data_IF_737118508052
#
_entry.id   IF_737118508052
#
_cell.length_a   1.000
_cell.length_b   1.000
_cell.length_c   1.000
_cell.angle_alpha   90.00
_cell.angle_beta   90.00
_cell.angle_gamma   90.00
#
_symmetry.space_group_name_H-M   'P 1'
#
loop_
_entity.id
_entity.type
_entity.pdbx_description
1 polymer ?
#
# COMPACT_ATOMS: atom_id res chain seq x y z
N UNK A 1 -4.97 30.87 9.70
CA UNK A 1 -4.66 29.81 9.10
C UNK A 1 -5.30 28.59 9.78
N UNK A 2 -6.03 27.31 9.31
CA UNK A 2 -6.58 26.60 8.96
C UNK A 2 -5.27 25.67 9.12
N UNK A 3 -5.12 25.05 9.80
CA UNK A 3 -4.15 24.06 9.93
C UNK A 3 -4.67 22.63 9.36
N UNK A 4 -4.88 22.38 8.19
CA UNK A 4 -4.98 21.03 7.46
C UNK A 4 -4.39 19.82 8.19
N UNK A 5 -5.05 18.72 9.27
CA UNK A 5 -4.38 17.66 9.19
C UNK A 5 -4.31 16.77 7.98
N UNK A 6 -2.24 16.04 8.42
CA UNK A 6 -1.89 15.70 7.09
C UNK A 6 -2.94 14.01 7.35
N UNK A 7 -2.75 13.51 5.93
CA UNK A 7 -3.70 12.54 5.56
C UNK A 7 -2.83 11.14 5.95
N UNK A 8 -2.97 10.17 7.00
CA UNK A 8 -2.07 9.03 7.08
C UNK A 8 -3.17 7.88 6.59
N UNK A 9 -1.97 7.42 6.03
CA UNK A 9 -1.84 6.12 5.22
C UNK A 9 -1.37 4.68 5.49
N UNK A 10 -2.30 3.64 6.61
CA UNK A 10 -1.81 2.67 6.88
C UNK A 10 -0.74 1.71 5.75
N UNK A 11 0.39 1.25 6.29
CA UNK A 11 0.70 0.49 5.13
C UNK A 11 1.30 -1.27 5.86
N UNK A 12 0.16 -2.15 5.75
CA UNK A 12 0.34 -3.24 6.62
C UNK A 12 0.79 -4.46 5.86
N UNK A 13 0.89 -5.49 6.40
CA UNK A 13 1.08 -6.64 5.76
C UNK A 13 2.09 -7.52 6.25
N UNK A 14 2.71 -8.70 5.86
CA UNK A 14 3.54 -9.85 6.31
C UNK A 14 5.28 -9.56 5.97
N UNK A 15 5.92 -10.14 6.83
CA UNK A 15 7.20 -9.80 6.60
C UNK A 15 7.92 -10.12 5.21
N UNK A 16 8.73 -9.20 4.33
CA UNK A 16 9.35 -9.78 2.91
C UNK A 16 7.97 -9.77 1.99
N UNK A 17 7.07 -8.93 2.17
CA UNK A 17 5.72 -8.94 0.86
C UNK A 17 6.53 -7.12 0.22
N UNK A 18 7.14 -6.62 0.32
CA UNK A 18 7.86 -5.32 -0.06
C UNK A 18 7.08 -4.03 0.76
N UNK A 19 6.60 -3.89 1.89
CA UNK A 19 5.98 -3.02 2.66
C UNK A 19 7.00 -1.87 2.16
N UNK A 20 7.87 -1.83 2.92
CA UNK A 20 9.17 -0.98 2.89
C UNK A 20 10.04 -0.26 1.44
N UNK A 21 9.71 -1.43 0.22
CA UNK A 21 10.11 -1.05 -0.65
C UNK A 21 8.54 -0.19 -1.72
N UNK A 22 7.29 -0.12 -1.04
CA UNK A 22 6.36 0.46 -1.68
C UNK A 22 6.97 1.79 -0.84
N UNK A 23 6.85 1.78 0.36
CA UNK A 23 7.42 3.08 0.75
C UNK A 23 8.23 3.99 0.23
N UNK A 24 9.30 3.44 -0.10
CA UNK A 24 10.50 3.77 -0.99
C UNK A 24 9.82 4.36 -2.09
N UNK A 25 9.53 3.28 -2.73
CA UNK A 25 8.96 3.82 -4.75
C UNK A 25 8.08 5.28 -4.08
N UNK A 26 6.83 5.04 -3.50
CA UNK A 26 6.69 6.15 -3.17
C UNK A 26 7.21 7.31 -3.00
N UNK A 27 7.99 7.40 -1.84
CA UNK A 27 8.48 8.76 -1.50
C UNK A 27 9.33 8.88 -2.79
N UNK A 28 9.76 8.10 -3.50
CA UNK A 28 11.02 9.24 -4.68
C UNK A 28 9.59 9.71 -5.64
N UNK A 29 8.20 9.11 -5.87
CA UNK A 29 7.72 9.31 -6.42
C UNK A 29 6.86 10.50 -6.23
N UNK A 30 6.52 10.97 -5.22
CA UNK A 30 5.91 11.54 -4.24
C UNK A 30 6.02 13.46 -4.05
N UNK A 31 6.96 13.08 -3.18
CA UNK A 31 7.77 13.69 -2.70
C UNK A 31 7.66 15.44 -2.59
N UNK A 32 8.10 15.52 -4.20
CA UNK A 32 7.87 16.79 -4.73
C UNK A 32 6.61 17.14 -4.78
N UNK A 33 5.80 16.31 -4.85
CA UNK A 33 4.06 16.91 -4.86
C UNK A 33 3.37 16.77 -3.48
N UNK A 34 4.13 16.11 -2.40
CA UNK A 34 3.63 16.61 -1.16
C UNK A 34 4.54 16.07 0.27
N UNK A 35 4.31 17.18 0.82
CA UNK A 35 4.68 17.80 2.34
C UNK A 35 4.65 16.06 2.79
N UNK A 36 5.18 15.87 2.55
CA UNK A 36 5.28 14.06 3.83
C UNK A 36 6.03 13.83 4.56
N UNK A 37 6.11 12.54 5.57
CA UNK A 37 7.08 12.06 6.27
C UNK A 37 6.31 10.63 6.39
N UNK A 38 7.05 10.19 6.90
CA UNK A 38 7.21 8.34 7.01
C UNK A 38 7.40 7.93 8.55
N UNK A 39 6.54 6.81 8.89
CA UNK A 39 7.03 6.46 10.47
C UNK A 39 6.86 4.93 10.16
N UNK A 40 7.97 4.36 10.70
CA UNK A 40 8.34 2.53 10.30
C UNK A 40 8.23 1.95 11.82
N UNK A 41 7.58 1.42 11.72
CA UNK A 41 7.35 0.24 12.94
C UNK A 41 7.88 -0.84 12.65
N UNK A 42 8.76 -1.27 13.85
CA UNK A 42 9.95 -2.72 13.57
C UNK A 42 9.94 -3.17 14.82
N UNK A 43 10.39 -4.29 15.60
CA UNK A 43 9.96 -5.19 16.97
C UNK A 43 11.10 -5.09 17.51
N UNK A 44 12.11 -4.86 16.72
CA UNK A 44 13.53 -4.80 17.54
C UNK A 44 15.04 -4.18 17.10
N UNK A 45 14.43 -3.39 15.34
CA UNK A 45 15.51 -2.58 14.48
C UNK A 45 14.96 -1.15 14.26
N UNK A 46 15.72 -0.37 13.86
CA UNK A 46 15.57 0.49 13.01
C UNK A 46 15.86 0.24 11.57
N UNK A 47 16.07 -0.67 11.36
CA UNK A 47 16.32 -1.45 9.76
C UNK A 47 15.62 -0.71 8.54
N UNK A 48 14.59 -0.58 8.90
CA UNK A 48 13.71 0.06 8.06
C UNK A 48 13.47 1.34 7.86
N UNK A 49 13.91 1.93 8.85
CA UNK A 49 13.90 3.31 8.95
C UNK A 49 15.25 3.79 8.44
N UNK A 50 16.46 3.14 8.43
CA UNK A 50 17.41 3.42 8.26
C UNK A 50 17.28 2.96 6.80
N UNK A 51 17.03 2.16 6.47
CA UNK A 51 17.28 1.67 4.86
C UNK A 51 16.22 2.64 4.12
N UNK A 52 15.09 3.46 4.61
CA UNK A 52 14.45 4.65 3.92
C UNK A 52 15.62 5.71 4.05
N UNK A 53 15.90 6.60 5.46
CA UNK A 53 17.07 7.23 5.29
C UNK A 53 18.23 6.73 4.10
N UNK A 54 18.77 6.07 4.09
CA UNK A 54 19.59 5.68 3.09
C UNK A 54 18.98 5.75 1.57
N UNK A 55 18.43 5.57 1.48
CA UNK A 55 17.70 5.72 -0.15
C UNK A 55 16.05 5.85 -0.74
N UNK A 56 15.92 6.69 -0.12
CA UNK A 56 14.69 7.83 0.06
C UNK A 56 15.47 9.59 -0.46
N UNK A 57 14.89 9.90 -0.78
CA UNK A 57 15.51 11.53 -0.63
C UNK A 57 14.21 12.36 0.43
N UNK A 58 13.93 11.63 1.34
CA UNK A 58 13.67 12.57 2.56
C UNK A 58 14.77 12.84 3.27
N UNK A 59 14.06 14.05 4.07
CA UNK A 59 15.37 14.58 4.91
C UNK A 59 14.87 13.22 5.81
N UNK A 60 16.37 12.86 6.88
CA UNK A 60 16.06 12.02 7.53
C UNK A 60 15.24 12.50 9.16
N UNK A 61 15.11 13.90 9.12
CA UNK A 61 14.35 13.85 9.96
C UNK A 61 12.39 14.09 9.80
N UNK A 62 12.42 13.58 8.51
CA UNK A 62 11.08 13.19 8.20
C UNK A 62 10.79 11.64 8.33
N UNK A 63 11.57 11.00 9.09
CA UNK A 63 11.56 9.36 8.51
C UNK A 63 11.89 8.80 10.29
N UNK A 64 10.63 8.91 11.01
CA UNK A 64 10.97 8.43 12.13
C UNK A 64 10.57 6.54 12.61
N UNK A 65 11.03 6.07 13.09
CA UNK A 65 11.57 4.27 13.85
C UNK A 65 10.83 4.78 14.78
N UNK A 66 9.78 3.62 14.81
CA UNK A 66 9.39 3.34 16.40
C UNK A 66 9.31 1.74 16.92
N UNK A 67 10.49 1.63 17.89
CA UNK A 67 9.97 0.38 18.47
C UNK A 67 9.21 0.04 19.13
N UNK A 68 8.28 -1.57 18.73
CA UNK A 68 6.75 -1.54 18.92
C UNK A 68 7.19 -2.27 20.20
N UNK A 69 8.53 -3.21 20.24
CA UNK A 69 8.64 -3.97 21.62
C UNK A 69 7.56 -5.53 21.13
N UNK A 70 7.55 -6.20 21.79
CA UNK A 70 7.08 -7.67 21.13
C UNK A 70 6.52 -7.94 20.54
N UNK A 71 5.31 -6.87 19.86
CA UNK A 71 3.96 -7.25 19.43
C UNK A 71 3.34 -5.97 18.64
N UNK A 72 3.82 -6.50 17.04
CA UNK A 72 3.58 -5.13 16.22
C UNK A 72 2.08 -4.65 15.97
N UNK A 73 1.53 -5.94 16.24
CA UNK A 73 -0.08 -5.27 16.07
C UNK A 73 -0.73 -4.89 16.99
N UNK A 74 0.06 -4.27 18.43
CA UNK A 74 -0.85 -3.77 19.31
C UNK A 74 -0.47 -1.83 18.75
N UNK A 75 0.75 -1.95 18.35
CA UNK A 75 1.71 -0.77 18.20
C UNK A 75 0.17 0.47 16.84
N UNK A 76 -0.17 -0.43 16.30
CA UNK A 76 -0.63 0.23 15.01
C UNK A 76 -2.80 -0.02 15.38
N UNK A 77 -2.78 -1.00 16.50
CA UNK A 77 -4.32 -1.21 16.89
C UNK A 77 -4.61 -1.18 18.22
N UNK A 78 -4.13 -1.71 18.56
CA UNK A 78 -4.83 -1.87 20.40
C UNK A 78 -4.29 -0.97 21.23
N UNK A 79 -2.65 -0.56 20.90
CA UNK A 79 -2.35 0.87 21.75
C UNK A 79 -1.20 1.45 21.36
N UNK A 80 -1.87 2.47 20.11
CA UNK A 80 -1.20 3.11 18.87
C UNK A 80 -0.71 4.25 19.87
N UNK A 81 -0.08 4.39 21.07
CA UNK A 81 0.03 5.53 21.80
C UNK A 81 1.75 5.88 21.21
N UNK A 82 2.21 5.38 20.94
CA UNK A 82 3.69 5.17 20.71
C UNK A 82 3.46 5.76 18.64
N UNK A 83 3.12 5.90 18.25
CA UNK A 83 2.72 6.37 16.60
C UNK A 83 1.98 7.56 16.72
N UNK A 84 1.16 7.74 17.82
CA UNK A 84 0.59 8.84 17.79
C UNK A 84 0.82 10.25 18.39
N UNK A 85 2.32 9.57 19.03
CA UNK A 85 3.42 10.82 19.34
C UNK A 85 4.60 10.82 18.50
N UNK A 86 4.68 9.60 17.48
CA UNK A 86 5.50 9.96 16.07
C UNK A 86 4.73 11.05 15.27
N UNK A 87 3.58 11.26 15.45
CA UNK A 87 2.99 11.64 14.11
C UNK A 87 2.74 13.07 14.77
N UNK A 88 2.34 13.83 16.31
CA UNK A 88 2.60 14.85 16.49
C UNK A 88 3.70 15.66 16.78
N UNK A 89 4.84 14.59 16.83
CA UNK A 89 6.18 14.84 16.85
C UNK A 89 6.41 15.36 15.08
N UNK A 90 6.31 14.75 14.71
CA UNK A 90 6.37 15.17 13.07
C UNK A 90 5.33 16.05 12.55
N UNK A 91 4.21 16.62 12.95
CA UNK A 91 3.39 17.15 12.86
C UNK A 91 3.76 19.08 13.65
N UNK A 92 4.60 19.01 14.48
CA UNK A 92 5.27 20.05 15.51
C UNK A 92 6.77 20.25 14.61
N UNK A 93 8.08 19.46 14.24
CA UNK A 93 8.22 20.08 13.35
C UNK A 93 8.23 20.25 12.05
N UNK A 94 7.50 20.06 11.41
CA UNK A 94 6.71 20.43 9.71
C UNK A 94 5.54 20.72 9.89
N UNK A 95 5.24 21.93 9.95
CA UNK A 95 3.90 22.51 9.84
C UNK A 95 3.15 22.28 8.80
N UNK A 96 3.71 22.02 7.44
CA UNK A 96 2.96 22.07 6.24
C UNK A 96 2.85 20.55 6.39
N UNK A 97 3.10 19.82 7.12
CA UNK A 97 2.53 18.47 6.47
C UNK A 97 1.16 18.08 6.03
N UNK A 98 1.11 17.32 4.65
CA UNK A 98 0.30 17.37 4.48
C UNK A 98 -0.19 15.32 4.26
N UNK A 99 0.36 14.62 4.45
CA UNK A 99 0.85 12.79 3.82
C UNK A 99 1.79 12.87 5.18
N UNK A 100 1.28 11.55 5.55
CA UNK A 100 2.04 10.98 6.63
C UNK A 100 1.88 8.79 6.16
N UNK A 101 3.23 8.51 5.84
CA UNK A 101 2.90 7.18 5.55
C UNK A 101 2.75 6.40 6.49
N UNK A 102 2.59 4.84 7.50
CA UNK A 102 2.42 4.66 8.27
C UNK A 102 2.91 3.29 8.06
N UNK A 103 4.38 2.31 8.13
CA UNK A 103 4.49 0.92 7.62
C UNK A 103 4.19 0.33 9.14
N UNK A 104 3.74 -0.73 9.21
CA UNK A 104 3.53 -1.83 10.31
C UNK A 104 4.58 -2.53 10.40
N UNK A 105 5.03 -3.06 11.19
CA UNK A 105 6.50 -4.06 11.48
C UNK A 105 6.27 -5.67 11.37
N UNK A 106 6.37 -6.03 10.00
CA UNK A 106 5.73 -7.29 9.45
C UNK A 106 4.84 -8.44 10.24
N UNK A 107 3.40 -8.09 9.85
CA UNK A 107 2.44 -8.61 9.99
C UNK A 107 1.93 -9.68 9.83
N UNK A 108 1.16 -10.43 10.33
CA UNK A 108 0.15 -11.86 9.80
C UNK A 108 -0.93 -11.11 9.12
N UNK A 109 -1.42 -12.25 8.61
CA UNK A 109 -2.95 -11.79 7.32
C UNK A 109 -3.85 -10.95 8.55
N UNK A 110 -3.82 -10.60 9.91
CA UNK A 110 -4.82 -10.59 10.90
C UNK A 110 -4.90 -8.83 11.33
N UNK A 111 -3.78 -8.93 11.09
CA UNK A 111 -3.34 -7.23 11.12
C UNK A 111 -3.99 -6.07 10.80
N UNK A 112 -4.62 -5.03 11.28
CA UNK A 112 -5.44 -3.64 10.68
C UNK A 112 -5.04 -3.20 11.33
N UNK A 113 -4.73 -1.77 10.78
CA UNK A 113 -4.67 -0.42 11.26
C UNK A 113 -6.02 0.11 12.13
N UNK A 114 -6.00 0.78 13.64
CA UNK A 114 -6.73 1.59 13.98
C UNK A 114 -7.19 2.99 13.02
N UNK A 115 -8.56 2.97 13.20
CA UNK A 115 -9.16 4.22 12.51
C UNK A 115 -8.87 4.90 12.91
N UNK A 116 -8.35 5.73 13.81
CA UNK A 116 -7.76 6.64 14.64
C UNK A 116 -6.11 7.06 14.55
N UNK A 117 -5.72 5.71 14.11
CA UNK A 117 -4.20 5.96 13.74
C UNK A 117 -4.01 6.74 11.59
N UNK A 118 -5.26 5.39 11.46
CA UNK A 118 -4.63 6.07 10.12
C UNK A 118 -6.46 6.09 8.81
N UNK A 119 -6.28 7.49 8.13
CA UNK A 119 -7.35 7.52 7.29
C UNK A 119 -7.87 6.28 6.53
N UNK A 120 -7.05 5.85 6.01
CA UNK A 120 -6.65 4.94 4.89
C UNK A 120 -5.75 3.48 5.01
N UNK A 121 -6.17 2.58 4.50
CA UNK A 121 -5.08 1.43 4.74
C UNK A 121 -4.85 0.47 3.35
N UNK A 122 -3.58 0.43 3.26
CA UNK A 122 -2.81 -0.54 2.20
C UNK A 122 -2.43 -1.65 3.04
N UNK A 123 -2.97 -2.78 2.19
CA UNK A 123 -2.20 -4.20 2.96
C UNK A 123 -1.06 -4.83 1.65
N UNK A 124 -0.39 -5.48 2.03
CA UNK A 124 0.60 -5.60 0.88
C UNK A 124 1.07 -7.35 1.18
N UNK A 125 0.55 -8.19 0.41
CA UNK A 125 1.01 -9.67 0.03
C UNK A 125 1.75 -9.52 -0.99
N UNK A 126 2.07 -11.25 -1.12
CA UNK A 126 3.07 -11.43 -2.14
C UNK A 126 2.62 -12.75 -2.92
N UNK A 127 2.94 -12.46 -4.37
CA UNK A 127 2.66 -14.24 -4.95
C UNK A 127 3.20 -15.53 -4.19
N UNK A 128 4.34 -15.44 -3.88
CA UNK A 128 5.62 -16.32 -3.00
C UNK A 128 4.42 -16.75 -1.50
N UNK A 129 3.69 -16.63 -1.14
CA UNK A 129 2.76 -16.42 -0.28
C UNK A 129 1.33 -18.32 -0.59
N UNK A 130 1.29 -18.15 -2.44
CA UNK A 130 1.07 -19.16 -3.16
C UNK A 130 -0.74 -18.44 -3.42
N UNK A 131 -1.09 -18.82 -4.38
CA UNK A 131 -2.74 -18.59 -5.05
C UNK A 131 -3.82 -18.39 -3.84
N UNK A 132 -3.58 -19.08 -3.20
CA UNK A 132 -4.87 -18.97 -1.83
C UNK A 132 -4.43 -18.19 -1.07
N UNK A 133 -3.61 -17.29 -0.93
CA UNK A 133 -3.42 -16.45 0.07
C UNK A 133 -5.22 -15.54 0.30
N UNK A 134 -5.41 -14.85 -0.71
CA UNK A 134 -6.53 -14.10 -1.20
C UNK A 134 -7.54 -14.62 -0.42
N UNK A 135 -8.25 -15.99 -1.03
CA UNK A 135 -9.19 -16.89 -0.48
C UNK A 135 -9.47 -17.17 1.18
N UNK A 136 -8.09 -17.15 1.62
CA UNK A 136 -7.97 -17.83 3.30
C UNK A 136 -7.88 -16.48 3.44
N UNK A 137 -8.10 -15.50 3.55
CA UNK A 137 -8.20 -14.18 3.58
C UNK A 137 -7.70 -13.81 5.40
N UNK A 138 -8.33 -13.05 5.57
CA UNK A 138 -8.10 -12.40 7.23
C UNK A 138 -7.98 -10.93 7.13
N UNK A 139 -8.38 -10.15 8.18
CA UNK A 139 -8.84 -8.71 8.37
C UNK A 139 -8.40 -7.73 7.33
N UNK A 140 -6.94 -8.08 7.63
CA UNK A 140 -5.80 -7.55 6.88
C UNK A 140 -6.19 -7.07 5.02
N UNK A 141 -6.03 -8.56 4.54
CA UNK A 141 -6.62 -8.60 3.17
C UNK A 141 -7.79 -8.94 3.00
N UNK A 142 -9.14 -8.53 3.86
CA UNK A 142 -10.92 -8.67 3.04
C UNK A 142 -10.87 -6.99 3.64
N UNK A 143 -10.22 -6.47 4.59
CA UNK A 143 -10.76 -5.10 5.22
C UNK A 143 -10.06 -3.73 4.70
N UNK A 144 -8.64 -3.94 4.04
CA UNK A 144 -7.99 -2.79 3.62
C UNK A 144 -8.67 -1.94 3.00
N UNK A 145 -8.28 -0.92 2.62
CA UNK A 145 -9.06 0.09 1.64
C UNK A 145 -8.33 -0.27 -0.02
N UNK A 146 -7.20 -0.59 0.20
CA UNK A 146 -6.22 -0.95 -1.06
C UNK A 146 -5.80 -2.38 -0.52
N UNK A 147 -5.61 -3.50 -1.11
CA UNK A 147 -4.67 -4.74 -1.40
C UNK A 147 -4.19 -4.81 -2.78
N UNK A 148 -2.53 -4.46 -2.37
CA UNK A 148 -1.41 -4.72 -2.97
C UNK A 148 -1.30 -6.63 -3.60
N UNK A 149 -0.65 -7.03 -4.44
CA UNK A 149 -0.86 -8.24 -4.63
C UNK A 149 0.95 -8.43 -5.27
N UNK A 150 2.63 -8.06 -4.61
CA UNK A 150 3.68 -8.08 -5.29
C UNK A 150 3.88 -9.09 -5.66
N UNK A 151 5.12 -8.95 -6.30
CA UNK A 151 6.44 -9.68 -7.12
C UNK A 151 5.54 -10.80 -7.53
N UNK A 152 5.11 -10.00 -9.01
CA UNK A 152 3.99 -10.85 -10.01
C UNK A 152 5.01 -11.18 -10.79
N UNK A 153 6.22 -10.95 -11.02
CA UNK A 153 7.37 -11.43 -11.89
C UNK A 153 7.63 -12.82 -11.51
N UNK A 154 7.21 -13.13 -9.81
CA UNK A 154 7.44 -14.20 -9.48
C UNK A 154 6.67 -15.37 -9.50
N UNK A 155 5.37 -15.14 -10.07
CA UNK A 155 4.08 -16.07 -10.30
C UNK A 155 4.20 -16.90 -10.84
N UNK A 156 5.13 -17.72 -11.81
CA UNK A 156 5.10 -18.60 -13.14
C UNK A 156 6.36 -19.44 -12.24
N UNK A 157 7.36 -18.79 -11.26
CA UNK A 157 8.33 -19.49 -10.87
C UNK A 157 7.60 -20.03 -9.54
N UNK A 158 7.05 -19.67 -8.84
CA UNK A 158 6.60 -20.44 -7.57
C UNK A 158 5.34 -20.80 -7.58
N UNK A 159 4.46 -21.09 -9.12
CA UNK A 159 3.45 -21.60 -9.48
C UNK A 159 2.24 -21.02 -9.16
N UNK A 160 2.23 -19.99 -8.44
CA UNK A 160 0.73 -19.09 -8.63
C UNK A 160 0.31 -18.52 -9.83
N UNK A 161 -0.91 -18.64 -9.46
CA UNK A 161 -2.07 -18.43 -10.55
C UNK A 161 -2.36 -17.03 -10.21
N UNK A 162 -2.11 -15.86 -11.38
CA UNK A 162 -2.41 -14.36 -10.57
C UNK A 162 -4.38 -14.30 -10.54
N UNK A 163 -4.52 -14.64 -11.82
CA UNK A 163 -6.25 -15.06 -12.19
C UNK A 163 -7.11 -15.61 -11.35
N UNK A 164 -6.45 -16.58 -10.36
CA UNK A 164 -6.98 -17.22 -9.15
C UNK A 164 -7.03 -16.23 -7.62
N UNK A 165 -5.67 -15.26 -7.67
CA UNK A 165 -5.80 -14.84 -6.70
C UNK A 165 -6.41 -13.03 -7.03
N UNK A 166 -6.50 -12.84 -8.15
CA UNK A 166 -7.45 -11.72 -8.74
C UNK A 166 -9.06 -12.40 -8.40
N UNK A 167 -9.33 -13.13 -8.55
CA UNK A 167 -11.08 -13.95 -8.47
C UNK A 167 -11.24 -13.95 -7.02
N UNK A 168 -10.66 -14.27 -5.98
CA UNK A 168 -10.30 -14.81 -4.77
C UNK A 168 -10.78 -13.60 -4.09
N UNK A 169 -9.49 -12.45 -5.04
CA UNK A 169 -9.43 -11.06 -4.00
C UNK A 169 -11.18 -10.44 -3.85
N UNK A 170 -11.72 -10.92 -5.01
CA UNK A 170 -12.47 -9.85 -5.66
C UNK A 170 -13.82 -10.42 -4.81
N UNK A 171 -14.11 -11.85 -5.01
CA UNK A 171 -14.86 -12.51 -4.02
C UNK A 171 -15.01 -11.83 -2.37
N UNK A 172 -13.88 -11.82 -1.87
CA UNK A 172 -13.41 -11.13 -0.47
C UNK A 172 -13.59 -9.82 -0.11
N UNK A 173 -13.30 -9.10 -1.20
CA UNK A 173 -13.16 -7.83 -1.16
C UNK A 173 -14.21 -6.78 -1.48
N UNK A 174 -15.13 -7.77 -2.24
CA UNK A 174 -16.48 -6.60 -3.21
C UNK A 174 -15.75 -5.78 -4.01
N UNK A 175 -16.01 -4.69 -4.11
CA UNK A 175 -16.03 -3.68 -4.61
C UNK A 175 -14.14 -2.50 -4.17
N UNK A 176 -13.77 -3.07 -3.15
CA UNK A 176 -12.46 -2.89 -2.75
C UNK A 176 -11.61 -2.80 -3.68
N UNK A 177 -10.85 -1.99 -3.88
CA UNK A 177 -9.46 -2.49 -5.36
C UNK A 177 -8.76 -3.21 -4.89
N UNK A 178 -7.92 -4.13 -5.68
CA UNK A 178 -6.37 -5.16 -5.75
C UNK A 178 -5.82 -4.02 -6.97
N UNK A 179 -4.62 -4.25 -6.58
CA UNK A 179 -3.81 -4.08 -7.18
C UNK A 179 -2.92 -5.05 -7.52
N UNK A 180 -2.11 -5.25 -9.06
CA UNK A 180 -1.00 -6.33 -9.14
C UNK A 180 0.35 -5.50 -9.26
N UNK A 181 1.52 -5.69 -8.33
CA UNK A 181 2.19 -4.93 -8.45
C UNK A 181 4.12 -5.65 -8.61
N UNK A 182 4.94 -5.47 -9.22
CA UNK A 182 6.03 -5.80 -9.23
C UNK A 182 6.72 -4.22 -9.05
N UNK A 183 6.98 -3.96 -7.38
CA UNK A 183 7.75 -2.78 -6.89
C UNK A 183 9.58 -2.72 -7.08
N UNK A 184 10.08 -3.91 -7.45
CA UNK A 184 11.22 -3.90 -7.98
C UNK A 184 11.50 -3.17 -9.84
N UNK A 185 10.12 -3.57 -10.43
CA UNK A 185 10.48 -2.57 -11.48
C UNK A 185 9.55 -1.23 -11.53
N UNK A 186 8.74 -1.05 -10.37
CA UNK A 186 8.09 0.18 -10.25
C UNK A 186 7.11 -0.27 -10.78
N UNK A 187 6.56 -1.34 -11.61
CA UNK A 187 5.06 -1.64 -12.13
C UNK A 187 3.86 -1.68 -11.51
N UNK A 188 3.07 -0.59 -11.12
CA UNK A 188 1.64 -0.68 -10.75
C UNK A 188 1.93 0.16 -9.75
N UNK A 189 3.10 1.10 -9.68
CA UNK A 189 3.62 2.24 -8.55
C UNK A 189 3.11 3.29 -8.84
N UNK A 190 2.19 4.00 -10.30
CA UNK A 190 1.01 4.79 -10.52
C UNK A 190 0.27 4.95 -10.48
N UNK A 191 -0.66 3.54 -10.04
CA UNK A 191 -1.89 3.25 -9.79
C UNK A 191 -2.33 2.91 -8.23
N UNK A 192 -0.93 2.66 -7.53
CA UNK A 192 -1.10 3.44 -5.98
C UNK A 192 -1.17 4.45 -5.70
N UNK A 193 -0.29 5.63 -6.37
CA UNK A 193 -0.16 6.70 -6.41
C UNK A 193 -1.70 7.54 -6.96
N UNK A 194 -2.04 7.20 -8.02
CA UNK A 194 -3.36 7.62 -8.26
C UNK A 194 -4.58 7.10 -7.03
N UNK A 195 -4.37 5.97 -6.40
CA UNK A 195 -4.86 5.71 -5.34
C UNK A 195 -4.73 6.55 -3.74
N UNK A 196 -3.43 7.01 -3.62
CA UNK A 196 -3.34 8.04 -2.63
C UNK A 196 -4.00 9.10 -3.15
N UNK A 197 -3.90 10.03 -4.13
CA UNK A 197 -4.14 11.71 -4.36
C UNK A 197 -5.81 11.33 -4.08
N UNK A 198 -6.57 10.14 -4.74
CA UNK A 198 -7.62 10.19 -4.43
C UNK A 198 -8.13 10.26 -2.52
N UNK A 199 -7.15 9.43 -1.74
CA UNK A 199 -7.53 9.56 -0.51
C UNK A 199 -7.60 10.89 0.13
N UNK A 200 -6.18 11.63 -0.30
CA UNK A 200 -6.31 13.03 -0.05
C UNK A 200 -6.84 13.51 -0.60
N UNK A 201 -7.46 13.99 -1.12
CA UNK A 201 -8.89 14.73 -2.30
C UNK A 201 -9.55 14.63 -0.99
N UNK A 202 -9.87 13.07 -1.02
CA UNK A 202 -11.68 12.97 0.08
C UNK A 202 -11.42 13.42 1.27
N UNK A 203 -10.05 13.05 1.79
CA UNK A 203 -10.01 13.92 3.26
C UNK A 203 -10.03 15.15 3.20
N UNK A 204 -9.46 16.13 2.36
CA UNK A 204 -9.74 17.04 2.07
C UNK A 204 -11.02 17.77 1.53
N UNK A 205 -11.72 17.10 0.96
CA UNK A 205 -13.01 17.11 1.01
C UNK A 205 -14.14 17.32 1.99
N UNK A 206 -13.96 16.35 2.67
CA UNK A 206 -14.29 16.04 4.41
C UNK A 206 -14.00 17.11 5.00
N UNK A 207 -12.84 17.33 4.89
CA UNK A 207 -12.36 18.49 6.36
C UNK A 207 -13.98 19.89 6.33
N UNK A 208 -13.52 20.04 4.39
CA UNK A 208 -14.23 21.20 4.20
C UNK A 208 -15.64 21.27 3.84
N UNK A 209 -16.20 20.18 4.70
CA UNK A 209 -17.60 19.74 4.38
C UNK A 209 -18.29 19.63 3.38
N UNK A 210 -17.81 19.42 2.28
CA UNK A 210 -18.21 18.76 0.90
C UNK A 210 -18.31 17.44 1.09
N UNK A 211 -19.55 17.06 0.81
CA UNK A 211 -19.63 15.47 0.13
C UNK A 211 -19.21 14.99 -0.87
N UNK A 212 -18.23 14.05 -0.32
CA UNK A 212 -17.19 13.62 -1.36
C UNK A 212 -18.02 12.16 -2.61
N UNK A 213 -17.92 12.52 -3.79
CA UNK A 213 -18.95 11.51 -4.76
C UNK A 213 -18.03 10.62 -4.68
N UNK A 214 -18.87 9.65 -5.19
CA UNK A 214 -18.28 8.01 -5.51
C UNK A 214 -16.42 7.81 -5.92
N UNK A 215 -15.69 7.34 -5.90
CA UNK A 215 -14.54 6.91 -6.67
C UNK A 215 -14.47 6.62 -7.43
N UNK A 216 -14.18 8.24 -8.78
CA UNK A 216 -13.75 7.76 -9.79
C UNK A 216 -12.09 7.29 -10.55
N UNK A 217 -11.53 7.65 -9.15
CA UNK A 217 -9.65 7.29 -9.41
C UNK A 217 -9.69 5.48 -10.48
N UNK A 218 -10.89 4.83 -9.57
CA UNK A 218 -10.72 3.38 -10.96
C UNK A 218 -10.33 3.91 -12.40
N UNK A 219 -11.49 4.92 -12.45
CA UNK A 219 -11.70 4.87 -13.77
C UNK A 219 -10.49 5.81 -14.79
N UNK A 220 -10.22 6.40 -13.76
CA UNK A 220 -9.07 7.20 -14.13
C UNK A 220 -7.64 6.06 -14.22
N UNK A 221 -7.68 5.21 -13.60
CA UNK A 221 -6.72 4.27 -13.52
C UNK A 221 -7.04 3.43 -14.67
N UNK A 222 -7.95 3.13 -15.18
CA UNK A 222 -8.86 2.52 -16.23
C UNK A 222 -8.50 3.18 -17.54
N UNK A 223 -8.48 4.08 -17.45
CA UNK A 223 -7.64 5.09 -18.82
C UNK A 223 -6.25 4.95 -19.09
N UNK A 224 -5.59 4.86 -18.04
CA UNK A 224 -4.21 4.46 -17.77
C UNK A 224 -4.04 2.77 -18.33
N UNK A 225 -4.73 2.01 -18.48
CA UNK A 225 -4.50 0.92 -18.87
C UNK A 225 -3.86 -0.43 -18.04
N UNK A 226 -4.26 -1.06 -17.69
CA UNK A 226 -3.60 -2.40 -17.59
C UNK A 226 -2.57 -2.29 -18.83
N UNK A 227 -1.49 -2.96 -19.14
CA UNK A 227 -0.61 -2.95 -20.34
C UNK A 227 -1.10 -4.20 -21.32
N UNK A 228 -1.79 -4.28 -22.36
CA UNK A 228 -2.50 -4.64 -23.61
C UNK A 228 -1.67 -6.29 -23.21
N UNK A 229 -0.35 -6.32 -23.11
CA UNK A 229 0.04 -7.53 -23.20
C UNK A 229 -0.09 -8.62 -22.48
N UNK A 230 -1.21 -8.43 -21.13
CA UNK A 230 -1.86 -8.90 -20.74
C UNK A 230 -3.16 -9.04 -21.00
N UNK A 231 -3.68 -8.84 -21.64
CA UNK A 231 -5.13 -8.69 -22.61
C UNK A 231 -4.96 -9.96 -23.60
N UNK A 232 -6.05 -10.86 -23.15
CA UNK A 232 -6.47 -11.93 -24.52
C UNK A 232 -8.10 -12.08 -24.17
N UNK A 233 -8.82 -11.50 -25.72
CA UNK A 233 -10.20 -11.97 -25.61
C UNK A 233 -10.47 -13.02 -26.24
N UNK A 234 -10.88 -13.80 -25.29
CA UNK A 234 -11.61 -15.29 -26.45
C UNK A 234 -12.84 -15.20 -26.72
N UNK A 235 -13.15 -16.03 -27.83
CA UNK A 235 -14.32 -15.73 -29.16
C UNK A 235 -15.79 -15.88 -27.88
N UNK A 236 -16.14 -16.47 -27.22
CA UNK A 236 -17.00 -16.13 -25.94
C UNK A 236 -17.36 -14.66 -25.84
N UNK A 237 -16.51 -13.75 -25.90
CA UNK A 237 -16.34 -12.04 -24.96
C UNK A 237 -15.34 -12.85 -23.84
N UNK A 238 -15.03 -13.05 -22.78
CA UNK A 238 -14.51 -13.07 -21.92
C UNK A 238 -13.11 -12.90 -21.84
N UNK A 239 -12.32 -11.93 -21.67
CA UNK A 239 -10.91 -11.76 -21.45
C UNK A 239 -10.11 -11.70 -20.11
N UNK A 240 -8.96 -12.46 -20.65
CA UNK A 240 -7.84 -13.29 -19.59
C UNK A 240 -6.64 -12.60 -19.69
N UNK A 241 -5.65 -12.61 -18.86
CA UNK A 241 -4.49 -12.02 -18.62
C UNK A 241 -3.66 -13.38 -18.46
N UNK A 242 -2.78 -13.50 -19.63
CA UNK A 242 -1.28 -14.20 -19.59
C UNK A 242 -0.10 -13.58 -20.16
N UNK A 243 1.02 -14.02 -18.77
CA UNK A 243 2.13 -13.54 -19.59
C UNK A 243 2.93 -14.11 -20.18
N UNK A 244 2.95 -13.84 -21.11
CA UNK A 244 3.76 -14.12 -22.17
C UNK A 244 5.65 -14.57 -21.98
N UNK A 245 5.70 -15.90 -22.08
CA UNK A 245 7.00 -16.58 -22.14
C UNK A 245 7.72 -16.16 -23.24
N UNK A 246 8.83 -15.38 -23.58
CA UNK A 246 9.10 -15.46 -24.73
C UNK A 246 10.44 -16.65 -24.82
N UNK A 247 9.96 -17.85 -25.29
CA UNK A 247 10.61 -18.78 -25.87
C UNK A 247 11.67 -18.57 -26.78
N UNK A 248 12.49 -18.44 -26.04
CA UNK A 248 13.97 -17.92 -27.00
C UNK A 248 14.37 -19.59 -27.12
N UNK A 249 14.37 -20.36 -28.27
CA UNK A 249 15.20 -21.45 -29.02
C UNK A 249 16.42 -20.63 -29.27
N UNK A 250 17.06 -21.23 -29.22
CA UNK A 250 18.73 -21.33 -29.89
C UNK A 250 19.56 -22.26 -28.64
#
# INVERSE_FOLDING_TARGET
MTTHRPVRIGIGGPVGTGKTALVWRLCEAIRDRYDMAVITNDIYTLEDSEFLIRNTALEPDRILGVETGGCPHSAIRDDPSMNFEAVRDLEQRHPNLNLILIESGGDNLSATFSPELADASIFVIDVSGGDKIPRKGGPGTSRSDLLIINKIDLAPMVGASLEVMARDAKIQRGERPTLFTNLRESHGVDEVIAWIDAQVERHRATENGLAVGADDWLDRVREHGLPEEFMHTHGDGTTHTHPHTHDHVH
#
